data_IF_072792699940
#
_entry.id   IF_072792699940
#
_cell.length_a   1.000
_cell.length_b   1.000
_cell.length_c   1.000
_cell.angle_alpha   90.00
_cell.angle_beta   90.00
_cell.angle_gamma   90.00
#
_symmetry.space_group_name_H-M   'P 1'
#
loop_
_entity.id
_entity.type
_entity.pdbx_description
1 polymer ?
#
# COMPACT_ATOMS: atom_id res chain seq x y z
N UNK A 1 -6.22 0.51 16.90
CA UNK A 1 -5.55 0.64 16.42
C UNK A 1 -5.18 1.45 15.35
N UNK A 2 -4.33 2.70 15.40
CA UNK A 2 -4.00 3.47 14.42
C UNK A 2 -3.37 2.59 13.21
N UNK A 3 -3.82 2.79 12.53
CA UNK A 3 -3.02 2.74 10.81
C UNK A 3 -3.95 3.32 9.78
N UNK A 4 -3.50 2.40 8.34
CA UNK A 4 -3.60 3.30 6.93
C UNK A 4 -4.92 2.06 6.24
N UNK A 5 -6.18 2.70 5.90
CA UNK A 5 -6.71 1.66 4.80
C UNK A 5 -5.78 2.15 3.55
N UNK A 6 -5.12 1.21 2.62
CA UNK A 6 -5.09 1.48 1.15
C UNK A 6 -5.73 0.24 0.13
N UNK A 7 -6.27 0.70 -0.85
CA UNK A 7 -6.38 0.02 -2.10
C UNK A 7 -5.21 -0.98 -2.77
N UNK A 8 -5.77 -2.09 -2.88
CA UNK A 8 -4.68 -2.95 -3.62
C UNK A 8 -5.34 -3.83 -5.10
N UNK A 9 -4.31 -3.87 -5.78
CA UNK A 9 -4.84 -4.59 -6.98
C UNK A 9 -3.09 -4.87 -7.45
N UNK A 10 -3.09 -6.78 -7.87
CA UNK A 10 -1.97 -6.88 -8.44
C UNK A 10 -1.11 -6.60 -9.89
N UNK A 11 -0.33 -6.86 -10.44
CA UNK A 11 0.15 -6.55 -11.57
C UNK A 11 -0.97 -7.18 -12.82
N UNK A 12 -1.03 -8.28 -12.67
CA UNK A 12 -2.57 -9.13 -13.56
C UNK A 12 -3.63 -8.16 -13.78
N UNK A 13 -4.15 -7.11 -12.43
CA UNK A 13 -5.44 -6.19 -13.74
C UNK A 13 -5.97 -5.67 -12.07
N UNK A 14 -7.09 -5.19 -12.37
CA UNK A 14 -8.36 -5.36 -11.31
C UNK A 14 -9.31 -6.22 -11.45
N UNK A 15 -9.54 -6.62 -10.24
CA UNK A 15 -10.99 -8.01 -10.28
C UNK A 15 -10.22 -9.36 -10.57
N UNK A 16 -8.97 -9.18 -9.63
CA UNK A 16 -8.45 -10.43 -10.46
C UNK A 16 -7.96 -11.12 -9.37
N UNK A 17 -8.73 -11.26 -8.17
CA UNK A 17 -8.19 -11.52 -6.87
C UNK A 17 -9.20 -12.19 -5.58
N UNK A 18 -9.26 -13.72 -5.77
CA UNK A 18 -10.55 -13.84 -4.79
C UNK A 18 -10.30 -13.99 -3.35
N UNK A 19 -10.88 -14.20 -2.28
CA UNK A 19 -10.91 -13.71 -1.00
C UNK A 19 -9.56 -14.64 -0.38
N UNK A 20 -9.38 -15.88 -0.78
CA UNK A 20 -7.89 -16.23 -0.33
C UNK A 20 -6.31 -15.50 -1.03
N UNK A 21 -6.89 -14.52 -1.96
CA UNK A 21 -5.65 -14.41 -2.80
C UNK A 21 -5.89 -12.42 -2.01
N UNK A 22 -7.20 -11.93 -1.89
CA UNK A 22 -6.97 -10.74 -1.43
C UNK A 22 -6.04 -10.91 -0.10
N UNK A 23 -6.40 -11.83 0.44
CA UNK A 23 -5.78 -11.70 1.78
C UNK A 23 -4.79 -12.09 1.67
N UNK A 24 -3.82 -12.96 1.07
CA UNK A 24 -2.33 -13.21 0.55
C UNK A 24 -1.85 -11.95 0.33
N UNK A 25 -2.49 -11.29 -0.76
CA UNK A 25 -1.55 -10.09 -1.42
C UNK A 25 -2.04 -8.80 -0.46
N UNK A 26 -2.87 -9.04 0.24
CA UNK A 26 -2.67 -7.63 1.60
C UNK A 26 -1.39 -8.13 2.58
N UNK A 27 -0.76 -9.45 3.22
CA UNK A 27 0.12 -9.91 4.14
C UNK A 27 1.19 -9.52 3.31
N UNK A 28 1.48 -10.08 1.75
CA UNK A 28 2.54 -9.44 1.06
C UNK A 28 3.19 -8.37 1.11
N UNK A 29 2.05 -7.34 1.42
CA UNK A 29 2.07 -5.96 0.92
C UNK A 29 2.31 -5.22 2.58
N UNK A 30 2.49 -5.63 3.56
CA UNK A 30 2.50 -5.93 4.88
C UNK A 30 1.52 -4.97 5.82
N UNK A 31 0.37 -5.50 5.16
CA UNK A 31 -0.87 -6.06 5.91
C UNK A 31 -1.94 -6.92 5.95
N UNK A 32 -3.18 -6.33 6.58
CA UNK A 32 -4.46 -7.27 6.63
C UNK A 32 -5.68 -7.05 5.55
N UNK A 33 -6.72 -8.03 5.33
CA UNK A 33 -7.85 -7.05 4.91
C UNK A 33 -8.53 -6.20 5.90
N UNK A 34 -8.74 -5.30 5.53
CA UNK A 34 -9.53 -4.52 6.42
C UNK A 34 -11.22 -4.98 6.89
N UNK A 35 -11.24 -4.29 8.28
CA UNK A 35 -12.75 -4.40 8.60
C UNK A 35 -13.71 -2.98 7.82
N UNK A 36 -14.75 -3.49 7.83
CA UNK A 36 -16.01 -3.08 7.68
C UNK A 36 -16.04 -1.48 8.13
N UNK A 37 -15.85 -1.51 9.57
CA UNK A 37 -15.11 -0.57 10.54
C UNK A 37 -14.04 0.46 10.37
N UNK A 38 -13.28 0.38 9.67
CA UNK A 38 -11.43 0.58 8.98
C UNK A 38 -11.87 1.21 7.71
N UNK A 39 -12.32 0.40 6.50
CA UNK A 39 -13.40 1.01 5.99
C UNK A 39 -13.91 2.18 6.16
N UNK A 40 -15.19 2.28 6.49
CA UNK A 40 -16.13 3.60 6.90
C UNK A 40 -15.07 4.77 7.37
N UNK A 41 -14.09 4.72 8.43
CA UNK A 41 -13.76 5.44 9.21
C UNK A 41 -12.66 6.07 8.23
N UNK A 42 -11.85 5.51 7.48
CA UNK A 42 -10.88 5.93 6.06
C UNK A 42 -12.00 6.47 5.28
N UNK A 43 -13.20 6.38 4.76
CA UNK A 43 -14.16 6.98 4.03
C UNK A 43 -14.69 8.37 4.46
N UNK A 44 -15.10 8.63 5.82
CA UNK A 44 -15.03 10.01 6.58
C UNK A 44 -14.04 10.53 6.84
N UNK A 45 -12.91 9.88 6.72
CA UNK A 45 -11.66 10.90 6.69
C UNK A 45 -11.50 11.13 5.19
N UNK A 46 -12.19 11.10 4.08
CA UNK A 46 -12.18 11.14 2.64
C UNK A 46 -11.88 10.05 1.42
N UNK A 47 -11.20 9.39 1.97
CA UNK A 47 -11.01 7.84 1.21
C UNK A 47 -12.23 8.34 -0.02
N UNK A 48 -11.80 7.93 -1.07
CA UNK A 48 -12.64 7.70 -2.07
C UNK A 48 -11.89 6.74 -2.88
N UNK A 49 -12.73 5.75 -3.52
CA UNK A 49 -12.17 4.71 -4.28
C UNK A 49 -13.33 3.71 -4.81
N UNK A 50 -13.33 3.96 -6.58
CA UNK A 50 -14.31 3.78 -7.80
C UNK A 50 -14.59 1.98 -7.49
N UNK A 51 -13.44 0.88 -7.10
CA UNK A 51 -13.43 -0.25 -7.11
C UNK A 51 -13.52 -1.02 -6.34
N UNK A 52 -14.36 -1.82 -6.68
CA UNK A 52 -15.20 -3.13 -5.47
C UNK A 52 -13.69 -3.89 -4.83
N UNK A 53 -13.50 -3.77 -3.67
CA UNK A 53 -12.51 -4.62 -2.59
C UNK A 53 -13.19 -5.77 -1.51
N UNK A 54 -12.42 -6.44 -1.24
CA UNK A 54 -12.55 -7.79 -0.36
C UNK A 54 -12.24 -6.70 0.62
N UNK A 55 -13.04 -6.65 2.31
CA UNK A 55 -12.73 -6.68 3.33
C UNK A 55 -12.75 -7.97 4.15
N UNK A 56 -12.39 -8.63 5.66
CA UNK A 56 -11.97 -9.34 6.38
C UNK A 56 -13.33 -10.28 6.42
N UNK A 57 -14.41 -9.72 6.50
CA UNK A 57 -15.53 -10.82 6.72
C UNK A 57 -15.70 -11.33 5.11
N UNK A 58 -15.21 -11.28 4.69
CA UNK A 58 -15.83 -11.71 2.99
C UNK A 58 -17.04 -10.79 2.52
N UNK A 59 -17.43 -9.67 2.83
CA UNK A 59 -17.71 -8.87 2.39
C UNK A 59 -17.36 -7.86 0.97
N UNK A 60 -17.98 -7.60 0.23
CA UNK A 60 -17.07 -6.87 -0.77
C UNK A 60 -17.57 -5.35 -0.96
N UNK A 61 -16.85 -4.26 -1.25
CA UNK A 61 -17.56 -3.42 -0.53
C UNK A 61 -16.67 -2.07 -1.23
N UNK A 62 -16.93 -1.15 -1.60
CA UNK A 62 -16.42 0.99 -1.90
C UNK A 62 -16.40 1.81 -1.44
N UNK A 63 -15.71 3.11 -0.94
CA UNK A 63 -16.41 4.00 -0.49
C UNK A 63 -16.15 5.07 -1.52
N UNK A 64 -17.33 5.85 -1.58
CA UNK A 64 -17.44 7.26 -2.46
C UNK A 64 -17.49 8.48 -1.53
N UNK A 65 -16.66 9.28 -1.78
CA UNK A 65 -16.67 10.48 -0.97
C UNK A 65 -17.46 11.38 -2.16
N UNK A 66 -16.81 11.71 -3.65
CA UNK A 66 -18.02 12.09 -4.47
C UNK A 66 -18.52 11.56 -5.45
N UNK A 67 -19.95 11.85 -5.51
CA UNK A 67 -21.27 11.31 -7.04
C UNK A 67 -20.40 10.97 -7.94
N UNK A 68 -20.05 10.41 -8.56
CA UNK A 68 -19.94 10.39 -10.32
C UNK A 68 -20.08 9.04 -10.64
N UNK A 69 -21.16 9.28 -11.88
CA UNK A 69 -21.38 8.46 -12.86
C UNK A 69 -20.70 6.93 -13.12
N UNK A 70 -19.31 6.85 -13.32
CA UNK A 70 -18.39 5.95 -13.19
C UNK A 70 -18.99 4.62 -11.89
N UNK A 71 -18.75 4.96 -11.03
CA UNK A 71 -18.62 4.69 -9.54
C UNK A 71 -20.24 4.39 -9.58
N UNK A 72 -21.11 4.08 -9.88
CA UNK A 72 -22.90 4.63 -9.78
C UNK A 72 -23.19 5.43 -9.89
N UNK A 73 -24.96 5.57 -10.10
CA UNK A 73 -25.15 6.41 -10.46
C UNK A 73 -25.29 7.98 -9.88
N UNK A 74 -25.40 9.12 -10.61
CA UNK A 74 -24.95 10.58 -9.86
C UNK A 74 -26.35 10.78 -8.87
N UNK A 75 -27.17 10.30 -9.07
CA UNK A 75 -28.41 10.51 -7.51
C UNK A 75 -28.23 9.08 -6.61
N UNK A 76 -27.03 8.54 -6.77
CA UNK A 76 -26.73 7.59 -5.70
C UNK A 76 -26.05 8.55 -4.57
N UNK A 77 -26.51 8.29 -3.42
CA UNK A 77 -25.40 9.06 -1.83
C UNK A 77 -24.04 8.70 -2.01
N UNK A 78 -23.44 9.41 -1.14
CA UNK A 78 -22.16 8.89 -0.81
C UNK A 78 -22.02 8.25 0.11
N UNK A 79 -21.16 7.22 0.59
CA UNK A 79 -20.94 6.20 1.57
C UNK A 79 -20.09 4.94 1.17
N UNK A 80 -20.06 4.30 1.91
CA UNK A 80 -19.39 2.70 1.46
C UNK A 80 -20.24 2.13 1.20
N UNK A 81 -20.68 1.48 0.09
CA UNK A 81 -20.91 0.99 -0.79
C UNK A 81 -20.60 -0.79 -1.11
N UNK A 82 -21.73 -1.68 -1.02
CA UNK A 82 -21.67 -2.61 -0.56
C UNK A 82 -22.20 -3.62 -1.69
N UNK A 83 -21.56 -4.79 -1.92
CA UNK A 83 -22.32 -6.09 -2.50
C UNK A 83 -22.56 -6.88 -1.93
N UNK A 84 -22.12 -7.30 -0.48
CA UNK A 84 -22.69 -8.13 0.23
C UNK A 84 -21.73 -9.53 0.30
N UNK A 85 -21.98 -10.18 1.28
CA UNK A 85 -20.82 -11.38 0.86
C UNK A 85 -21.06 -11.83 -0.04
N UNK A 86 -19.72 -12.15 -0.39
CA UNK A 86 -19.18 -12.80 -1.76
C UNK A 86 -18.87 -14.73 -1.87
N UNK A 87 -19.06 -15.06 -2.70
CA UNK A 87 -18.56 -16.30 -2.97
C UNK A 87 -16.86 -16.36 -3.06
N UNK A 88 -16.61 -16.59 -1.92
CA UNK A 88 -14.77 -16.38 -1.82
C UNK A 88 -13.91 -17.46 -2.70
N UNK A 89 -13.98 -18.19 -3.27
CA UNK A 89 -13.66 -18.86 -4.11
C UNK A 89 -14.05 -18.43 -5.97
N UNK A 90 -14.95 -18.22 -5.86
CA UNK A 90 -15.28 -17.96 -7.41
C UNK A 90 -15.36 -16.76 -7.86
N UNK A 91 -16.02 -15.92 -7.28
CA UNK A 91 -16.11 -14.47 -7.23
C UNK A 91 -14.53 -13.69 -7.07
N UNK A 92 -14.01 -12.22 -8.01
CA UNK A 92 -12.73 -11.70 -8.12
C UNK A 92 -13.09 -10.68 -7.78
N UNK A 93 -12.27 -9.44 -7.21
CA UNK A 93 -12.50 -8.14 -6.81
C UNK A 93 -10.87 -7.50 -6.66
N UNK A 94 -10.45 -6.58 -6.07
CA UNK A 94 -9.61 -6.20 -5.44
C UNK A 94 -9.58 -6.36 -4.11
N UNK A 95 -8.92 -5.92 -3.16
CA UNK A 95 -8.60 -5.98 -1.81
C UNK A 95 -8.91 -4.29 -0.99
N UNK A 96 -9.43 -4.28 0.15
CA UNK A 96 -8.93 -3.14 0.91
C UNK A 96 -7.99 -3.50 2.00
N UNK A 97 -6.62 -2.93 1.85
CA UNK A 97 -6.09 -3.53 2.88
C UNK A 97 -5.54 -2.32 4.10
N UNK A 98 -5.55 -2.83 5.27
CA UNK A 98 -4.88 -2.13 6.24
C UNK A 98 -3.62 -2.51 6.92
N UNK A 99 -2.69 -1.57 7.08
CA UNK A 99 -1.78 -1.47 7.88
C UNK A 99 -1.24 -0.61 8.46
N UNK A 100 -0.80 -1.27 10.12
CA UNK A 100 -0.70 -0.04 11.38
C UNK A 100 0.36 0.17 10.98
N UNK A 101 1.19 1.30 11.84
CA UNK A 101 2.42 1.82 12.59
C UNK A 101 3.70 0.92 12.13
N UNK A 102 4.68 1.57 11.45
CA UNK A 102 6.12 0.90 10.92
C UNK A 102 7.33 0.95 11.94
N UNK A 103 7.57 -0.24 12.16
CA UNK A 103 8.71 -0.76 12.35
C UNK A 103 10.21 -0.39 12.14
N UNK A 104 10.14 0.99 11.65
CA UNK A 104 10.82 1.28 10.43
C UNK A 104 11.03 2.44 10.09
N UNK A 105 11.38 2.99 8.76
CA UNK A 105 11.38 4.09 7.84
C UNK A 105 11.35 3.95 6.56
N UNK A 106 10.45 4.58 5.46
CA UNK A 106 10.55 4.63 4.25
C UNK A 106 10.90 6.19 3.85
N UNK A 107 11.97 5.63 3.01
CA UNK A 107 12.89 7.11 2.13
C UNK A 107 12.80 6.23 0.77
N UNK A 108 12.90 7.42 0.40
CA UNK A 108 13.20 7.19 -1.33
C UNK A 108 15.04 7.55 -1.91
N UNK A 109 15.24 6.65 -2.10
CA UNK A 109 16.46 6.71 -2.80
C UNK A 109 16.86 7.41 -3.91
N UNK A 110 17.22 8.18 -3.82
CA UNK A 110 17.70 9.22 -5.39
C UNK A 110 19.24 8.73 -5.76
N UNK A 111 19.00 7.93 -7.00
CA UNK A 111 20.22 6.71 -7.61
C UNK A 111 20.78 8.32 -8.29
N UNK A 112 22.01 8.52 -9.36
CA UNK A 112 22.29 9.51 -9.91
C UNK A 112 22.03 9.66 -11.51
N UNK A 113 21.66 8.40 -11.14
CA UNK A 113 20.68 7.76 -12.66
C UNK A 113 19.48 7.05 -12.56
N UNK A 114 18.02 6.69 -13.04
CA UNK A 114 17.31 6.49 -12.21
C UNK A 114 17.38 4.97 -12.71
N UNK A 115 16.80 3.96 -11.94
CA UNK A 115 16.99 2.29 -11.97
C UNK A 115 16.12 1.40 -12.84
N UNK A 116 16.31 0.47 -13.28
CA UNK A 116 15.43 -0.40 -14.18
C UNK A 116 14.90 -1.32 -12.44
N UNK A 117 14.09 -2.26 -12.57
CA UNK A 117 13.48 -2.85 -11.09
C UNK A 117 14.64 -3.61 -10.11
N UNK A 118 15.60 -4.17 -10.84
CA UNK A 118 16.74 -4.93 -10.46
C UNK A 118 17.66 -4.19 -9.75
N UNK A 119 18.30 -3.47 -10.51
CA UNK A 119 19.69 -2.46 -10.13
C UNK A 119 18.45 -1.69 -8.50
N UNK A 120 17.12 -0.61 -8.70
CA UNK A 120 16.47 -0.57 -7.46
C UNK A 120 16.76 -1.47 -6.25
N UNK A 121 16.18 -2.67 -6.60
CA UNK A 121 16.08 -3.39 -5.13
C UNK A 121 17.91 -3.72 -5.04
N UNK A 122 18.81 -3.63 -5.93
CA UNK A 122 20.17 -3.90 -5.35
C UNK A 122 20.36 -2.87 -4.53
N UNK A 123 20.04 -1.46 -4.82
CA UNK A 123 20.56 -0.53 -4.55
C UNK A 123 20.20 0.18 -2.83
N UNK A 124 18.88 -0.47 -2.87
CA UNK A 124 18.39 -0.64 -1.51
C UNK A 124 18.93 -1.77 -0.28
N UNK A 125 19.29 -2.34 -1.06
CA UNK A 125 20.12 -3.61 -0.39
C UNK A 125 21.63 -3.36 0.03
N UNK A 126 22.50 -2.57 -1.25
CA UNK A 126 23.41 -1.92 -0.61
C UNK A 126 23.70 -0.81 0.28
N UNK A 127 22.37 -0.35 0.60
CA UNK A 127 22.26 0.62 1.81
C UNK A 127 21.39 -0.04 2.83
N UNK A 128 21.57 -1.33 3.17
CA UNK A 128 20.80 -2.05 4.45
C UNK A 128 19.31 -2.09 4.83
N UNK A 129 18.67 -1.88 3.00
CA UNK A 129 17.30 -1.79 3.40
C UNK A 129 16.65 -2.83 2.18
N UNK A 130 15.71 -3.00 2.11
CA UNK A 130 14.76 -3.84 1.34
C UNK A 130 14.02 -2.49 0.18
N UNK A 131 13.39 -2.78 -0.57
CA UNK A 131 12.26 -2.44 -1.82
C UNK A 131 11.43 -2.06 -0.60
N UNK A 132 10.77 -0.76 -0.68
CA UNK A 132 9.56 -0.53 0.55
C UNK A 132 7.97 -1.69 -0.03
N UNK A 133 7.40 -1.66 1.08
CA UNK A 133 5.92 -2.63 0.32
C UNK A 133 4.89 -1.45 0.41
N UNK A 134 3.80 -1.83 -0.34
CA UNK A 134 2.91 -0.63 -0.89
C UNK A 134 2.29 -0.57 0.89
N UNK A 135 2.14 -1.28 1.99
CA UNK A 135 1.39 -1.24 3.09
C UNK A 135 2.51 -0.12 3.57
N UNK A 136 3.61 -0.13 3.40
CA UNK A 136 4.82 0.57 3.65
C UNK A 136 5.17 1.81 3.66
N UNK A 137 4.63 1.99 2.07
CA UNK A 137 4.56 3.68 1.55
C UNK A 137 3.24 4.33 1.75
N UNK A 138 1.88 3.71 2.23
CA UNK A 138 0.86 3.85 2.81
C UNK A 138 0.78 4.50 4.24
N UNK A 139 1.56 3.88 5.39
CA UNK A 139 2.18 3.92 6.68
C UNK A 139 3.30 5.05 6.47
N UNK A 140 4.07 5.07 6.18
CA UNK A 140 5.63 6.07 6.20
C UNK A 140 4.71 7.51 5.65
N UNK A 141 3.60 7.42 4.77
CA UNK A 141 2.84 9.06 4.37
C UNK A 141 1.88 8.83 5.52
N UNK A 142 0.91 8.93 5.93
CA UNK A 142 -0.19 8.53 6.41
C UNK A 142 0.61 8.92 7.84
N UNK A 143 1.08 8.05 8.32
CA UNK A 143 1.67 8.02 10.02
C UNK A 143 2.84 9.09 10.26
N UNK A 144 3.76 8.87 9.33
CA UNK A 144 5.36 9.52 9.17
C UNK A 144 5.17 10.23 8.64
N UNK A 145 4.42 11.07 7.62
CA UNK A 145 4.18 12.46 6.72
C UNK A 145 5.39 12.37 5.94
N UNK A 146 5.24 11.22 5.35
CA UNK A 146 6.40 11.19 3.78
C UNK A 146 5.85 11.86 3.18
N UNK A 147 6.33 12.91 2.49
CA UNK A 147 5.82 13.95 1.50
C UNK A 147 7.16 13.79 0.13
N UNK A 148 6.79 12.90 -1.15
CA UNK A 148 7.55 12.88 -1.91
C UNK A 148 7.03 13.32 -3.54
N UNK A 149 7.27 13.84 -4.10
CA UNK A 149 6.77 14.30 -5.40
C UNK A 149 7.63 13.55 -6.61
N UNK A 150 8.19 12.57 -6.26
CA UNK A 150 8.85 11.37 -6.84
C UNK A 150 8.51 9.83 -7.25
N UNK A 151 8.10 9.85 -8.80
CA UNK A 151 7.60 8.27 -8.81
C UNK A 151 8.50 7.25 -8.14
N UNK A 152 8.39 6.03 -7.96
CA UNK A 152 9.51 5.22 -7.42
C UNK A 152 8.98 3.94 -7.43
N UNK A 153 9.72 2.88 -7.85
CA UNK A 153 9.48 1.04 -7.40
C UNK A 153 9.12 1.26 -5.84
N UNK A 154 8.24 0.09 -5.78
CA UNK A 154 7.63 -1.19 -4.81
C UNK A 154 8.28 -2.30 -4.87
N UNK A 155 7.69 -2.99 -4.28
CA UNK A 155 8.45 -4.62 -4.15
C UNK A 155 7.54 -5.24 -5.18
N UNK A 156 6.45 -5.03 -4.95
CA UNK A 156 5.18 -5.27 -6.32
C UNK A 156 5.31 -5.34 -7.57
N UNK A 157 6.69 -4.36 -7.25
CA UNK A 157 6.26 -3.65 -9.22
C UNK A 157 5.77 -3.00 -9.61
N UNK A 158 4.97 -2.13 -8.70
CA UNK A 158 4.43 -0.77 -9.44
C UNK A 158 5.36 0.35 -8.71
N UNK A 159 4.68 1.36 -9.42
CA UNK A 159 5.33 2.61 -9.76
C UNK A 159 4.43 3.66 -8.75
N UNK A 160 4.94 3.84 -7.41
CA UNK A 160 4.17 5.24 -6.39
C UNK A 160 4.83 6.65 -5.84
N UNK A 161 3.80 7.58 -5.65
CA UNK A 161 4.92 8.63 -4.61
C UNK A 161 3.48 9.14 -4.01
N UNK A 162 4.43 9.22 -2.70
CA UNK A 162 3.11 9.87 -1.41
C UNK A 162 3.23 11.29 -1.99
N UNK A 163 1.75 12.03 -1.72
CA UNK A 163 1.61 13.04 -0.96
C UNK A 163 0.75 13.81 -0.33
N UNK A 164 1.54 14.20 0.91
CA UNK A 164 0.77 14.93 2.05
C UNK A 164 0.69 16.50 2.03
N UNK A 165 1.07 17.07 0.66
CA UNK A 165 0.54 18.80 0.78
C UNK A 165 0.35 18.60 -0.55
N UNK A 166 -0.32 18.97 -1.02
CA UNK A 166 -0.79 18.71 -2.61
C UNK A 166 -0.07 20.09 -3.68
N UNK A 167 0.29 20.05 -4.28
CA UNK A 167 0.84 20.52 -5.13
C UNK A 167 0.51 20.59 -6.89
N UNK A 168 0.03 21.55 -7.64
CA UNK A 168 -0.74 21.71 -8.91
C UNK A 168 0.24 20.93 -10.03
N UNK A 169 1.36 20.93 -9.55
CA UNK A 169 2.61 20.27 -10.81
C UNK A 169 2.64 18.83 -10.07
N UNK A 170 1.75 17.99 -9.35
CA UNK A 170 2.20 16.51 -8.59
C UNK A 170 1.17 16.36 -8.29
N UNK A 171 0.98 15.15 -8.49
CA UNK A 171 -0.16 14.56 -8.40
C UNK A 171 -2.08 14.91 -7.96
N UNK A 172 -1.74 16.02 -8.34
CA UNK A 172 -3.08 16.88 -8.20
C UNK A 172 -3.45 17.29 -6.93
N UNK A 173 -4.87 17.78 -7.03
CA UNK A 173 -4.97 18.99 -5.73
C UNK A 173 -5.20 18.07 -4.43
N UNK A 174 -5.43 16.64 -3.88
CA UNK A 174 -5.62 15.93 -2.94
C UNK A 174 -4.93 15.09 -2.52
N UNK A 175 -4.36 15.21 -1.47
CA UNK A 175 -3.23 14.48 -0.58
C UNK A 175 -3.55 13.02 -1.24
N UNK A 176 -2.84 11.83 -0.89
CA UNK A 176 -2.24 10.65 -1.05
C UNK A 176 -1.65 10.04 -1.97
N UNK A 177 -1.61 8.43 -1.74
CA UNK A 177 -0.47 7.69 -2.50
C UNK A 177 -0.82 7.83 -4.01
N UNK A 178 -0.09 8.02 -4.90
CA UNK A 178 -0.34 7.99 -5.86
C UNK A 178 -0.05 6.74 -6.81
N UNK A 179 -1.02 6.01 -8.15
CA UNK A 179 -0.34 4.62 -8.37
C UNK A 179 -0.09 5.07 -10.08
N UNK A 180 1.10 4.36 -10.60
CA UNK A 180 1.23 4.82 -11.90
C UNK A 180 1.06 3.44 -12.44
N UNK A 181 0.53 2.28 -12.05
CA UNK A 181 0.81 0.85 -12.52
C UNK A 181 2.19 -0.05 -12.50
N UNK A 182 2.09 -0.96 -13.01
CA UNK A 182 3.39 -1.94 -13.12
C UNK A 182 3.88 -1.67 -14.32
N UNK A 183 4.98 -0.90 -14.95
CA UNK A 183 5.42 -0.49 -16.25
C UNK A 183 6.17 -2.13 -16.55
N UNK A 184 7.16 -2.15 -17.57
CA UNK A 184 8.06 -3.09 -17.94
C UNK A 184 9.36 -2.73 -16.97
N UNK A 185 9.51 -3.75 -15.61
CA UNK A 185 10.67 -3.75 -15.30
C UNK A 185 12.03 -3.81 -15.61
N UNK A 186 12.58 -3.73 -16.95
CA UNK A 186 13.83 -3.94 -17.57
C UNK A 186 13.73 -2.32 -18.04
N UNK A 187 13.05 -1.59 -18.82
CA UNK A 187 12.61 -0.71 -19.95
C UNK A 187 13.06 0.71 -19.38
N UNK A 188 11.85 0.65 -17.94
CA UNK A 188 11.81 1.85 -17.21
C UNK A 188 12.64 2.32 -16.17
N UNK A 189 12.73 3.48 -16.27
CA UNK A 189 13.92 3.95 -15.35
C UNK A 189 13.30 4.97 -14.42
N UNK A 190 13.01 4.60 -12.94
CA UNK A 190 12.61 5.16 -11.65
C UNK A 190 13.41 5.53 -10.52
N UNK A 191 12.92 6.27 -9.32
CA UNK A 191 13.76 6.07 -7.97
C UNK A 191 13.30 4.83 -7.50
N UNK A 192 13.87 4.85 -6.21
CA UNK A 192 13.04 3.43 -5.47
C UNK A 192 12.68 4.10 -4.07
N UNK A 193 11.53 4.08 -3.74
CA UNK A 193 11.38 3.17 -2.04
C UNK A 193 12.41 2.84 -1.27
N UNK A 194 13.23 2.76 -0.28
CA UNK A 194 13.72 1.82 0.72
C UNK A 194 13.39 1.60 1.69
N UNK A 195 12.80 0.81 2.17
CA UNK A 195 12.36 0.54 3.66
C UNK A 195 13.70 -0.17 4.56
N UNK A 196 13.61 0.89 5.39
CA UNK A 196 14.83 0.41 6.80
C UNK A 196 14.17 -0.08 8.44
N UNK A 197 14.30 -0.91 8.45
CA UNK A 197 13.44 -1.70 9.53
C UNK A 197 14.31 -1.11 10.83
N UNK A 198 13.71 -0.53 11.87
CA UNK A 198 14.73 0.09 13.06
C UNK A 198 15.30 -0.87 13.80
N UNK A 199 16.39 -0.49 14.12
CA UNK A 199 17.48 -1.52 14.61
C UNK A 199 16.94 -1.48 16.16
N UNK A 200 16.00 -2.72 16.30
CA UNK A 200 15.49 -3.16 17.67
C UNK A 200 16.85 -3.47 18.45
N UNK A 201 16.97 -3.30 19.41
CA UNK A 201 18.03 -3.38 20.24
C UNK A 201 18.82 -4.91 20.00
N UNK A 202 19.77 -4.97 19.72
CA UNK A 202 20.32 -6.53 20.01
C UNK A 202 20.88 -6.76 21.01
N UNK A 203 20.06 -7.24 21.71
CA UNK A 203 20.21 -7.61 22.72
C UNK A 203 19.10 -9.28 23.30
N UNK A 204 18.72 -9.69 22.32
CA UNK A 204 18.40 -11.46 23.48
C UNK A 204 19.63 -12.33 22.55
N UNK A 205 20.46 -12.63 22.15
CA UNK A 205 21.03 -13.71 21.41
C UNK A 205 22.48 -13.76 22.16
N UNK A 206 22.67 -14.77 23.52
CA UNK A 206 24.68 -14.43 23.57
C UNK A 206 24.70 -14.12 24.64
N UNK A 207 24.41 -14.96 26.06
CA UNK A 207 24.88 -15.71 26.90
C UNK A 207 24.35 -16.56 27.70
N UNK A 208 25.46 -17.90 26.45
CA UNK A 208 25.83 -19.44 26.68
C UNK A 208 26.53 -18.83 28.50
N UNK A 209 26.41 -18.82 29.47
CA UNK A 209 26.90 -19.57 30.50
C UNK A 209 27.54 -20.36 30.73
N UNK A 210 29.05 -20.53 30.81
CA UNK A 210 29.46 -21.63 30.89
C UNK A 210 29.99 -22.16 32.28
N UNK A 211 29.34 -23.22 33.42
CA UNK A 211 29.77 -23.80 34.19
C UNK A 211 30.71 -24.66 34.05
N UNK A 212 31.67 -24.01 34.90
CA UNK A 212 33.05 -24.67 35.44
C UNK A 212 32.84 -24.74 36.85
N UNK A 213 32.98 -25.56 37.33
CA UNK A 213 33.39 -26.63 38.64
C UNK A 213 32.69 -27.97 38.96
#
# INVERSE_FOLDING_TARGET
LAGVIFPYHPRLGRYTLNFHEAQRACREQDGILASHDQLHQAWLEGLDWCNAGWLQDGSVQYPIARPREHCGRKDTPVGVRSYGYRHKDSEHYDAFCFTSNLDGKVYFLKPFRKLGFAEAAQACKENGAAVAKVGQLYAAWKLQLLDRCEAGWLEDGSIRYPIVNPRARCGGREPGVRNLGFPDKKYKLFGVYCFKKAAGDAKDAGQGHPNRV
#
